data_IF_788617372071
#
_entry.id   IF_788617372071
#
_cell.length_a   1.000
_cell.length_b   1.000
_cell.length_c   1.000
_cell.angle_alpha   90.00
_cell.angle_beta   90.00
_cell.angle_gamma   90.00
#
_symmetry.space_group_name_H-M   'P 1'
#
loop_
_entity.id
_entity.type
_entity.pdbx_description
1 polymer ?
#
# COMPACT_ATOMS: atom_id res chain seq x y z
N UNK A 1 -1.73 -1.70 19.01
CA UNK A 1 -1.68 -2.14 17.63
C UNK A 1 -1.16 -0.95 17.42
N UNK A 2 -0.33 -0.86 16.78
CA UNK A 2 0.90 0.14 16.03
C UNK A 2 0.32 1.19 15.59
N UNK A 3 0.66 2.57 15.78
CA UNK A 3 0.26 4.10 15.06
C UNK A 3 0.43 3.87 13.89
N UNK A 4 -0.33 4.57 13.01
CA UNK A 4 -0.40 4.53 11.89
C UNK A 4 -0.54 5.81 11.13
N UNK A 5 1.07 6.62 10.83
CA UNK A 5 0.85 7.68 10.26
C UNK A 5 0.77 7.85 9.33
N UNK A 6 0.17 8.44 7.59
CA UNK A 6 -0.24 8.37 6.92
C UNK A 6 0.39 9.82 6.28
N UNK A 7 1.26 10.23 5.52
CA UNK A 7 2.14 11.34 5.06
C UNK A 7 1.06 11.86 3.70
N UNK A 8 1.75 13.18 3.36
CA UNK A 8 1.13 13.92 1.95
C UNK A 8 0.90 13.07 0.59
N UNK A 9 2.64 12.69 0.51
CA UNK A 9 2.41 11.63 -0.43
C UNK A 9 2.14 10.31 -0.75
N UNK A 10 1.36 9.74 0.10
CA UNK A 10 0.49 8.29 0.36
C UNK A 10 -0.80 8.66 -0.24
N UNK A 11 -1.02 9.93 -0.34
CA UNK A 11 -2.81 10.77 -0.64
C UNK A 11 -2.66 10.77 -2.57
N UNK A 12 -2.00 10.66 -3.08
CA UNK A 12 -1.56 11.15 -4.38
C UNK A 12 -2.15 10.35 -5.25
N UNK A 13 -2.60 9.23 -4.85
CA UNK A 13 -3.64 8.31 -5.80
C UNK A 13 -4.59 7.94 -5.18
N UNK A 14 -5.46 8.87 -4.90
CA UNK A 14 -6.81 8.71 -4.54
C UNK A 14 -7.66 7.36 -3.77
N UNK A 15 -6.18 7.07 -2.84
CA UNK A 15 -6.75 5.89 -2.00
C UNK A 15 -6.92 6.80 -0.64
N UNK A 16 -8.14 6.44 0.18
CA UNK A 16 -8.46 7.54 1.34
C UNK A 16 -7.36 6.99 2.38
N UNK A 17 -7.89 7.88 3.38
CA UNK A 17 -7.12 7.59 4.72
C UNK A 17 -7.46 6.46 5.48
N UNK A 18 -8.73 6.18 5.20
CA UNK A 18 -9.69 4.49 5.69
C UNK A 18 -9.08 3.87 4.99
N UNK A 19 -8.96 3.62 3.79
CA UNK A 19 -8.58 2.36 2.93
C UNK A 19 -6.93 1.90 3.57
N UNK A 20 -6.30 3.23 3.02
CA UNK A 20 -5.24 2.79 4.14
C UNK A 20 -4.67 2.18 4.96
N UNK A 21 -5.23 2.84 5.90
CA UNK A 21 -5.68 2.24 7.47
C UNK A 21 -5.75 0.86 7.77
N UNK A 22 -7.34 -0.04 7.00
CA UNK A 22 -7.77 -0.97 6.88
C UNK A 22 -6.25 -1.66 6.51
N UNK A 23 -5.81 -1.35 5.27
CA UNK A 23 -4.84 -1.91 4.69
C UNK A 23 -3.99 -2.50 5.40
N UNK A 24 -2.82 -1.61 6.11
CA UNK A 24 -2.10 -1.62 7.11
C UNK A 24 -2.29 -2.73 8.00
N UNK A 25 -4.19 -2.65 8.38
CA UNK A 25 -4.60 -3.27 10.00
C UNK A 25 -4.67 -4.55 9.75
N UNK A 26 -5.75 -4.75 8.35
CA UNK A 26 -5.81 -6.59 7.90
C UNK A 26 -5.07 -6.51 6.80
N UNK A 27 -4.16 -6.68 6.47
CA UNK A 27 -3.10 -6.92 5.26
C UNK A 27 -3.30 -8.54 4.57
N UNK A 28 -3.39 -8.64 3.30
CA UNK A 28 -3.56 -10.09 2.92
C UNK A 28 -2.40 -10.51 2.99
N UNK A 29 -1.31 -9.90 2.36
CA UNK A 29 0.27 -10.29 2.13
C UNK A 29 0.52 -8.76 2.76
N UNK A 30 1.72 -9.15 3.89
CA UNK A 30 2.36 -8.17 4.78
C UNK A 30 3.83 -8.69 3.78
N UNK A 31 5.51 -8.16 3.06
CA UNK A 31 6.48 -8.20 3.09
C UNK A 31 7.50 -7.22 3.15
N UNK A 32 8.48 -7.31 2.81
CA UNK A 32 9.70 -6.31 3.14
C UNK A 32 10.19 -6.58 1.94
N UNK A 33 9.94 -5.12 1.48
CA UNK A 33 11.35 -5.04 0.17
C UNK A 33 12.77 -4.89 0.58
N UNK A 34 13.19 -5.27 -0.47
CA UNK A 34 15.02 -5.00 -0.65
C UNK A 34 14.79 -3.42 -0.56
N UNK A 35 15.72 -3.27 0.59
CA UNK A 35 16.24 -1.73 1.04
C UNK A 35 16.91 -1.07 -0.03
N UNK A 36 16.61 -0.09 -0.73
CA UNK A 36 17.51 0.83 -1.63
C UNK A 36 17.94 1.91 -0.56
N UNK A 37 17.47 2.14 0.22
CA UNK A 37 18.26 3.58 0.69
C UNK A 37 18.32 2.94 1.94
N UNK A 38 19.66 3.78 2.86
CA UNK A 38 20.26 3.57 3.90
C UNK A 38 19.07 3.57 5.10
N UNK A 39 18.73 2.81 6.11
CA UNK A 39 18.04 3.31 7.19
C UNK A 39 16.52 3.19 7.34
N UNK A 40 16.14 2.82 5.83
CA UNK A 40 14.40 2.68 5.28
C UNK A 40 14.49 1.07 5.57
N UNK A 41 12.94 0.83 6.28
CA UNK A 41 12.43 -0.55 6.09
C UNK A 41 11.00 -0.71 5.16
N UNK A 42 11.09 -0.95 3.74
CA UNK A 42 10.13 -0.41 3.47
C UNK A 42 9.12 -1.28 3.20
N UNK A 43 7.81 -1.65 4.07
CA UNK A 43 6.96 -2.99 3.88
C UNK A 43 6.13 -2.73 3.26
N UNK A 44 5.34 -3.34 1.72
CA UNK A 44 4.47 -3.39 1.60
C UNK A 44 3.40 -4.29 2.05
N UNK A 45 2.27 -3.32 1.83
CA UNK A 45 0.40 -4.11 2.48
C UNK A 45 0.18 -4.50 1.34
N UNK A 46 -0.50 -5.38 0.78
CA UNK A 46 -1.34 -5.83 -0.25
C UNK A 46 -2.48 -6.19 0.48
N UNK A 47 -3.74 -5.75 0.08
CA UNK A 47 -5.42 -6.12 1.13
C UNK A 47 -6.51 -4.87 0.02
N UNK A 48 -7.43 -5.61 0.29
CA UNK A 48 -8.79 -5.20 -0.19
C UNK A 48 -9.45 -4.28 0.91
N UNK A 49 -10.00 -2.86 0.65
CA UNK A 49 -10.87 -2.04 1.53
C UNK A 49 -12.37 -3.12 2.43
N UNK A 50 -13.03 -3.60 1.38
CA UNK A 50 -13.91 -4.74 1.45
C UNK A 50 -13.33 -6.05 0.63
N UNK A 51 -14.07 -7.20 0.66
CA UNK A 51 -13.81 -8.22 -0.06
C UNK A 51 -14.25 -8.10 -1.55
N UNK A 52 -15.05 -7.43 -2.24
CA UNK A 52 -15.44 -7.00 -3.45
C UNK A 52 -14.93 -6.43 -3.74
N UNK A 53 -14.03 -5.25 -3.46
CA UNK A 53 -13.05 -4.05 -3.73
C UNK A 53 -12.08 -4.49 -4.42
N UNK A 54 -11.29 -4.55 -5.47
CA UNK A 54 -10.21 -4.07 -6.11
C UNK A 54 -8.62 -4.16 -4.95
N UNK A 55 -7.87 -4.73 -5.05
CA UNK A 55 -6.86 -4.81 -3.78
C UNK A 55 -5.66 -3.63 -4.03
N UNK A 56 -5.31 -2.90 -3.23
CA UNK A 56 -4.47 -1.74 -3.16
C UNK A 56 -3.15 -2.08 -1.84
N UNK A 57 -1.93 -1.35 -2.93
CA UNK A 57 -0.75 -1.35 -2.50
C UNK A 57 -0.37 -0.13 -1.54
N UNK A 58 0.03 -0.62 -0.46
CA UNK A 58 0.58 0.53 0.32
C UNK A 58 1.93 0.20 0.79
N UNK A 59 2.84 1.24 1.10
CA UNK A 59 4.33 0.72 1.35
C UNK A 59 4.51 2.14 2.52
N UNK A 60 4.39 1.29 3.95
CA UNK A 60 5.18 1.71 4.79
C UNK A 60 6.47 1.22 5.06
N UNK A 61 7.10 2.61 6.54
CA UNK A 61 8.57 2.24 6.97
C UNK A 61 7.74 2.22 8.74
N UNK A 62 8.74 1.14 8.98
CA UNK A 62 8.62 0.70 10.38
C UNK A 62 9.36 1.92 11.15
N UNK A 63 9.35 2.93 11.26
CA UNK A 63 10.04 3.67 11.96
C UNK A 63 10.65 3.53 13.77
N UNK A 64 9.69 3.09 14.36
CA UNK A 64 9.74 2.53 15.78
C UNK A 64 8.63 1.05 15.96
N UNK A 65 8.92 -0.16 16.83
CA UNK A 65 8.39 -0.85 16.88
C UNK A 65 6.74 -0.80 16.81
N UNK A 66 6.47 0.48 17.45
CA UNK A 66 4.75 1.32 17.62
C UNK A 66 4.50 1.86 16.56
N UNK A 67 5.26 2.26 15.07
CA UNK A 67 4.79 3.38 14.14
C UNK A 67 4.86 2.71 12.98
N UNK A 68 3.75 2.51 12.05
CA UNK A 68 4.08 2.91 10.76
C UNK A 68 3.94 4.04 10.28
N UNK A 69 4.44 4.31 9.30
CA UNK A 69 4.92 5.71 8.19
C UNK A 69 4.22 5.79 6.76
N UNK A 70 3.36 5.34 6.61
CA UNK A 70 2.56 5.43 5.60
C UNK A 70 3.27 6.65 4.46
N UNK A 71 3.76 6.41 3.30
CA UNK A 71 4.77 7.08 2.21
C UNK A 71 4.09 6.82 0.90
N UNK A 72 3.13 6.07 0.59
CA UNK A 72 2.62 5.66 -0.76
C UNK A 72 1.54 4.90 -0.60
N UNK A 73 0.28 4.92 -1.34
CA UNK A 73 -0.78 3.86 -1.94
C UNK A 73 -1.25 3.98 -3.10
N UNK A 74 -1.72 3.10 -3.70
CA UNK A 74 -2.30 3.07 -4.70
C UNK A 74 -2.93 2.09 -5.36
N UNK A 75 -3.95 1.90 -6.05
CA UNK A 75 -4.61 0.36 -6.48
C UNK A 75 -3.40 -0.20 -7.50
N UNK A 76 -3.15 -1.72 -6.65
CA UNK A 76 -1.86 -2.76 -7.06
C UNK A 76 -1.87 -2.74 -8.57
N UNK A 77 -0.65 -2.86 -8.80
CA UNK A 77 0.16 -2.92 -9.65
C UNK A 77 0.44 -4.49 -10.57
N UNK A 78 0.28 -4.69 -11.66
CA UNK A 78 0.88 -5.77 -12.14
C UNK A 78 2.35 -5.79 -11.45
N UNK A 79 2.96 -4.75 -12.05
CA UNK A 79 4.69 -4.60 -11.32
C UNK A 79 4.78 -5.52 -9.85
N UNK A 80 4.20 -4.66 -8.67
CA UNK A 80 4.39 -5.69 -7.68
C UNK A 80 4.08 -6.56 -7.68
N UNK A 81 3.32 -7.15 -7.97
CA UNK A 81 2.69 -8.81 -8.66
C UNK A 81 3.93 -9.32 -8.89
N UNK A 82 4.28 -9.00 -9.79
CA UNK A 82 5.79 -9.92 -10.49
C UNK A 82 7.05 -9.18 -9.83
N UNK A 83 7.06 -8.37 -9.05
CA UNK A 83 8.56 -8.28 -8.29
C UNK A 83 8.02 -8.99 -7.29
N UNK A 84 6.66 -9.07 -6.53
CA UNK A 84 7.10 -9.90 -5.59
C UNK A 84 6.44 -11.42 -5.58
N UNK A 85 6.53 -12.05 -6.90
CA UNK A 85 6.37 -13.79 -7.23
C UNK A 85 4.99 -13.48 -7.42
N UNK A 86 3.65 -13.07 -7.03
CA UNK A 86 2.49 -13.17 -6.43
C UNK A 86 1.49 -13.84 -7.47
N UNK A 87 1.83 -14.10 -8.85
CA UNK A 87 1.08 -14.49 -10.23
C UNK A 87 -0.19 -15.32 -9.57
N UNK A 88 0.52 -16.20 -8.95
CA UNK A 88 -0.65 -17.34 -8.36
C UNK A 88 -1.64 -16.89 -7.05
N UNK A 89 -1.43 -15.66 -6.36
CA UNK A 89 -2.58 -14.85 -5.79
C UNK A 89 -3.25 -14.23 -6.47
N UNK A 90 -3.82 -13.68 -7.62
CA UNK A 90 -3.90 -12.76 -8.09
C UNK A 90 -4.21 -12.78 -9.99
N UNK A 91 -5.43 -12.97 -9.52
CA UNK A 91 -5.61 -12.61 -11.65
C UNK A 91 -6.33 -11.75 -12.04
N UNK A 92 -5.71 -11.76 -13.06
CA UNK A 92 -6.03 -10.11 -13.65
C UNK A 92 -7.02 -9.51 -13.61
N UNK A 93 -8.17 -10.31 -13.97
CA UNK A 93 -9.50 -9.39 -13.36
C UNK A 93 -9.67 -8.82 -11.57
N UNK A 94 -8.48 -9.27 -10.75
CA UNK A 94 -8.69 -8.91 -9.81
C UNK A 94 -8.00 -6.80 -9.55
N UNK A 95 -7.33 -7.09 -10.92
CA UNK A 95 -7.21 -5.38 -10.96
C UNK A 95 -7.68 -4.89 -11.58
N UNK A 96 -7.90 -3.20 -11.27
CA UNK A 96 -8.25 -1.79 -11.49
C UNK A 96 -7.27 -0.73 -11.90
N UNK A 97 -8.14 0.19 -12.96
CA UNK A 97 -7.11 0.95 -12.65
C UNK A 97 -7.38 2.15 -11.92
N UNK A 98 -5.79 2.58 -12.29
CA UNK A 98 -5.26 3.62 -11.02
C UNK A 98 -6.52 4.97 -11.15
N UNK A 99 -7.05 5.13 -9.31
CA UNK A 99 -7.56 6.28 -9.36
C UNK A 99 -7.12 7.60 -9.68
N UNK A 100 -7.49 8.90 -9.88
CA UNK A 100 -7.23 9.81 -10.38
C UNK A 100 -6.73 10.33 -8.87
N UNK A 101 -5.19 11.33 -9.11
CA UNK A 101 -4.97 11.73 -8.24
C UNK A 101 -5.92 13.10 -7.42
N UNK A 102 -5.30 13.41 -6.16
CA UNK A 102 -5.75 14.37 -5.34
C UNK A 102 -4.56 15.41 -6.87
N UNK A 103 -5.41 16.08 -7.85
CA UNK A 103 -4.48 17.13 -8.01
C UNK A 103 -4.25 18.45 -6.73
N UNK A 104 -3.36 18.60 -6.77
CA UNK A 104 -2.40 19.75 -6.09
C UNK A 104 -3.01 21.07 -6.29
N UNK A 105 -3.87 21.23 -6.29
CA UNK A 105 -4.17 22.60 -6.21
C UNK A 105 -3.70 23.39 -4.79
N UNK A 106 -2.81 23.77 -4.81
CA UNK A 106 -2.16 25.03 -4.37
C UNK A 106 -1.95 26.30 -4.60
#
# INVERSE_FOLDING_TARGET
>A
MARITIVESARKHGISDDEIRAVVSYPMLRTRLTQRLPETLPYPFIGNFDQDEPPIEVIADLVDPAEWVVFHAMMLRPQMIRQLQLEELFEFGDLAYQRPGKESWS
#
